data_IF_067976843306
#
_entry.id   IF_067976843306
#
_cell.length_a   1.000
_cell.length_b   1.000
_cell.length_c   1.000
_cell.angle_alpha   90.00
_cell.angle_beta   90.00
_cell.angle_gamma   90.00
#
_symmetry.space_group_name_H-M   'P 1'
#
loop_
_entity.id
_entity.type
_entity.pdbx_description
1 polymer ?
#
# COMPACT_ATOMS: atom_id res chain seq x y z
N UNK A 1 -10.75 8.07 29.09
CA UNK A 1 -10.64 7.85 27.91
C UNK A 1 -9.33 8.28 27.58
N UNK A 2 -7.93 7.80 27.58
CA UNK A 2 -6.73 7.89 26.89
C UNK A 2 -6.64 8.51 25.73
N UNK A 3 -6.78 9.76 25.16
CA UNK A 3 -6.41 10.01 23.29
C UNK A 3 -5.64 9.19 23.09
N UNK A 4 -6.18 8.70 22.10
CA UNK A 4 -5.44 7.29 21.01
C UNK A 4 -4.64 8.58 20.27
N UNK A 5 -3.03 7.66 20.56
CA UNK A 5 -2.39 8.60 19.80
C UNK A 5 -2.34 8.09 18.24
N UNK A 6 -2.59 9.17 17.47
CA UNK A 6 -2.81 9.29 15.98
C UNK A 6 -1.29 8.98 15.56
N UNK A 7 -1.17 7.75 14.80
CA UNK A 7 -0.17 6.88 14.52
C UNK A 7 0.24 7.85 13.02
N UNK A 8 1.46 8.76 13.45
CA UNK A 8 1.69 9.58 11.70
C UNK A 8 2.04 8.32 10.66
N UNK A 9 1.72 9.18 9.25
CA UNK A 9 1.88 8.60 8.33
C UNK A 9 3.61 8.66 7.30
N UNK A 10 3.65 8.07 6.57
CA UNK A 10 4.64 8.30 6.07
C UNK A 10 4.74 10.32 5.09
N UNK A 11 5.90 10.44 5.63
CA UNK A 11 5.94 12.16 4.83
C UNK A 11 6.41 11.64 3.32
N UNK A 12 6.49 12.28 2.49
CA UNK A 12 7.19 12.01 1.04
C UNK A 12 8.52 11.45 0.68
N UNK A 13 9.22 12.33 1.99
CA UNK A 13 10.34 12.39 1.90
C UNK A 13 11.00 11.08 2.69
N UNK A 14 10.05 10.46 4.13
CA UNK A 14 10.67 9.52 4.11
C UNK A 14 10.09 8.03 3.22
N UNK A 15 9.17 8.14 2.04
CA UNK A 15 8.73 7.00 1.40
C UNK A 15 10.08 6.93 0.65
N UNK A 16 10.52 8.29 -0.09
CA UNK A 16 12.04 8.08 -1.07
C UNK A 16 12.96 7.57 -0.23
N UNK A 17 13.36 8.15 0.74
CA UNK A 17 14.27 7.65 1.55
C UNK A 17 14.03 6.17 1.87
N UNK A 18 13.35 5.46 2.09
CA UNK A 18 13.27 4.30 2.11
C UNK A 18 13.37 3.45 0.88
N UNK A 19 13.01 4.40 -0.39
CA UNK A 19 13.06 3.40 -1.84
C UNK A 19 14.54 3.57 -1.81
N UNK A 20 15.43 4.74 -2.20
CA UNK A 20 16.71 4.56 -1.60
C UNK A 20 17.76 3.73 -0.90
N UNK A 21 16.75 3.83 -0.19
CA UNK A 21 17.83 2.69 0.69
C UNK A 21 17.97 1.48 0.93
N UNK A 22 16.71 1.05 -0.18
CA UNK A 22 16.54 -0.43 -0.84
C UNK A 22 17.23 -0.85 -1.76
N UNK A 23 18.11 -2.02 -1.64
CA UNK A 23 19.41 -2.58 -2.62
C UNK A 23 18.40 -3.42 -4.00
N UNK A 24 16.92 -3.84 -3.66
CA UNK A 24 16.80 -5.06 -3.98
C UNK A 24 15.32 -4.49 -4.81
N UNK A 25 15.45 -4.61 -6.01
CA UNK A 25 14.23 -4.45 -6.79
C UNK A 25 12.59 -5.15 -6.21
N UNK A 26 12.72 -6.02 -5.35
CA UNK A 26 11.79 -7.05 -5.10
C UNK A 26 11.47 -5.51 -3.66
N UNK A 27 11.90 -5.58 -3.27
CA UNK A 27 11.82 -4.77 -1.86
C UNK A 27 10.82 -3.11 -1.83
N UNK A 28 11.63 -2.69 -3.21
CA UNK A 28 10.92 -1.36 -3.63
C UNK A 28 9.28 -2.01 -4.52
N UNK A 29 9.57 -3.03 -5.12
CA UNK A 29 8.53 -3.18 -5.46
C UNK A 29 6.72 -3.27 -4.68
N UNK A 30 7.33 -4.66 -3.50
CA UNK A 30 6.35 -4.60 -2.28
C UNK A 30 6.37 -2.80 -1.39
N UNK A 31 6.94 -2.40 -1.48
CA UNK A 31 7.13 -0.86 -0.50
C UNK A 31 6.00 -0.20 -1.67
N UNK A 32 6.11 -0.04 -2.67
CA UNK A 32 4.81 0.74 -3.49
C UNK A 32 3.74 -0.23 -4.08
N UNK A 33 4.41 -1.33 -3.70
CA UNK A 33 3.03 -1.98 -3.91
C UNK A 33 1.63 -1.87 -2.84
N UNK A 34 2.46 -1.84 -1.51
CA UNK A 34 1.82 -1.82 -0.36
C UNK A 34 1.18 -0.62 -0.13
N UNK A 35 1.81 0.55 -0.51
CA UNK A 35 1.80 2.49 -0.55
C UNK A 35 0.45 1.98 -2.18
N UNK A 36 0.73 1.53 -2.56
CA UNK A 36 -0.34 1.52 -4.16
C UNK A 36 -1.84 1.70 -3.75
N UNK A 37 -1.67 0.44 -3.08
CA UNK A 37 -2.87 -0.82 -3.05
C UNK A 37 -3.54 -0.72 -2.15
N UNK A 38 -2.80 0.35 -0.82
CA UNK A 38 -3.88 -0.14 0.71
C UNK A 38 -3.95 -1.51 1.35
N UNK A 39 -3.32 -2.62 0.53
CA UNK A 39 -3.17 -4.30 0.71
C UNK A 39 -3.21 -4.05 2.06
N UNK A 40 -4.00 -5.08 2.49
CA UNK A 40 -3.97 -5.41 3.87
C UNK A 40 -2.32 -6.62 3.57
N UNK A 41 -1.55 -7.12 4.19
CA UNK A 41 0.00 -8.07 4.19
C UNK A 41 -0.83 -9.07 4.11
N UNK A 42 -2.01 -9.87 4.74
CA UNK A 42 -2.49 -11.15 3.80
C UNK A 42 -2.96 -11.28 2.38
N UNK A 43 -3.28 -10.01 2.63
CA UNK A 43 -4.20 -9.79 1.21
C UNK A 43 -2.98 -10.17 -0.34
N UNK A 44 -1.83 -9.40 0.41
CA UNK A 44 -0.77 -8.76 -0.54
C UNK A 44 -0.07 -10.40 -0.80
N UNK A 45 0.29 -11.06 0.45
CA UNK A 45 1.13 -12.36 0.01
C UNK A 45 0.20 -13.03 -0.66
N UNK A 46 -1.25 -13.14 -0.39
CA UNK A 46 -1.95 -14.37 -1.41
C UNK A 46 -1.90 -14.25 -2.93
N UNK A 47 -1.89 -12.91 -3.41
CA UNK A 47 -1.76 -12.79 -4.89
C UNK A 47 -0.91 -13.20 -5.98
N UNK A 48 -0.82 -13.51 -6.86
CA UNK A 48 -0.32 -14.32 -7.69
C UNK A 48 -0.24 -13.43 -9.13
N UNK A 49 0.94 -13.61 -10.45
CA UNK A 49 1.54 -12.48 -11.39
C UNK A 49 -0.15 -12.56 -12.42
N UNK A 50 -0.70 -13.53 -11.93
CA UNK A 50 -2.09 -13.53 -13.29
C UNK A 50 -3.17 -12.46 -12.32
N UNK A 51 -2.61 -11.92 -11.32
CA UNK A 51 -4.28 -11.28 -10.76
C UNK A 51 -3.90 -9.40 -10.85
N UNK A 52 -2.70 -9.53 -11.99
CA UNK A 52 -2.73 -8.25 -12.37
C UNK A 52 -3.01 -7.71 -13.69
N UNK A 53 -3.97 -6.84 -13.94
CA UNK A 53 -4.30 -6.38 -15.32
C UNK A 53 -3.35 -4.97 -15.20
N UNK A 54 -2.46 -5.64 -15.94
CA UNK A 54 -1.52 -4.39 -16.88
C UNK A 54 -1.98 -3.40 -17.58
N UNK A 55 -3.27 -3.63 -18.32
CA UNK A 55 -3.90 -2.83 -19.66
C UNK A 55 -4.25 -1.46 -18.58
N UNK A 56 -5.69 -1.71 -17.50
CA UNK A 56 -6.07 -0.77 -16.63
C UNK A 56 -5.81 -0.37 -15.29
N UNK A 57 -3.89 -1.47 -15.17
CA UNK A 57 -2.87 -1.18 -13.79
C UNK A 57 -3.81 -1.48 -12.58
N UNK A 58 -4.74 -2.28 -12.68
CA UNK A 58 -5.92 -2.92 -11.52
C UNK A 58 -5.63 -4.32 -11.12
N UNK A 59 -5.90 -4.83 -9.81
CA UNK A 59 -5.67 -6.10 -9.36
C UNK A 59 -6.81 -6.47 -8.18
N UNK A 60 -7.42 -7.05 -8.70
CA UNK A 60 -8.52 -7.81 -7.38
C UNK A 60 -7.93 -8.36 -6.30
N UNK A 61 -8.77 -7.68 -4.82
CA UNK A 61 -7.72 -8.27 -3.87
C UNK A 61 -9.28 -8.81 -2.94
N UNK A 62 -8.66 -10.25 -2.57
CA UNK A 62 -9.50 -10.80 -1.59
C UNK A 62 -9.27 -10.44 -0.38
N UNK A 63 -10.46 -10.17 0.38
CA UNK A 63 -10.54 -10.35 1.83
C UNK A 63 -10.24 -11.44 2.58
N UNK A 64 -9.54 -11.47 3.01
CA UNK A 64 -8.93 -12.58 4.58
C UNK A 64 -10.03 -13.73 4.39
N UNK A 65 -11.01 -13.11 4.90
CA UNK A 65 -12.25 -14.15 5.16
C UNK A 65 -13.18 -14.66 3.49
N UNK A 66 -12.65 -14.90 2.72
CA UNK A 66 -13.40 -15.05 1.48
C UNK A 66 -14.62 -14.28 1.27
N UNK A 67 -14.58 -13.41 1.79
CA UNK A 67 -15.74 -13.12 1.32
C UNK A 67 -16.16 -11.40 0.85
N UNK A 68 -15.60 -10.28 0.10
CA UNK A 68 -15.14 -9.18 -0.82
C UNK A 68 -14.36 -8.91 -1.21
N UNK A 69 -14.19 -9.44 -2.30
CA UNK A 69 -13.20 -8.26 -3.37
C UNK A 69 -13.39 -7.25 -3.66
N UNK A 70 -12.30 -6.62 -4.00
CA UNK A 70 -12.41 -5.04 -4.13
C UNK A 70 -11.46 -5.15 -5.22
N UNK A 71 -11.67 -3.73 -6.45
CA UNK A 71 -10.59 -3.05 -7.30
C UNK A 71 -9.36 -2.44 -6.42
N UNK A 72 -8.17 -2.84 -6.77
CA UNK A 72 -7.04 -1.71 -6.22
C UNK A 72 -6.84 -1.20 -7.59
N UNK A 73 -6.06 0.07 -7.57
CA UNK A 73 -5.08 0.33 -8.66
C UNK A 73 -3.43 0.56 -8.27
N UNK A 74 -2.70 0.37 -9.25
CA UNK A 74 -1.67 0.79 -9.13
C UNK A 74 -0.97 2.12 -9.53
N UNK A 75 -0.41 2.65 -8.75
CA UNK A 75 -0.13 3.88 -8.97
C UNK A 75 1.29 3.72 -10.70
N UNK A 76 1.99 4.49 -11.05
CA UNK A 76 2.68 4.55 -12.28
C UNK A 76 4.39 4.10 -11.56
N UNK A 77 4.46 4.60 -10.47
CA UNK A 77 5.58 4.29 -10.02
C UNK A 77 5.70 2.72 -9.27
N UNK A 78 4.46 2.49 -8.99
CA UNK A 78 4.10 0.61 -8.54
C UNK A 78 4.12 0.17 -9.63
N UNK A 79 3.50 0.66 -10.80
CA UNK A 79 3.84 -0.21 -12.14
C UNK A 79 5.05 -0.54 -12.73
N UNK A 80 6.36 0.64 -12.62
CA UNK A 80 7.22 0.50 -13.01
C UNK A 80 8.12 -0.67 -12.14
N UNK A 81 8.30 -0.42 -11.03
CA UNK A 81 8.96 -1.10 -9.91
C UNK A 81 8.63 -2.67 -9.86
N UNK A 82 7.11 -2.74 -9.93
CA UNK A 82 6.37 -3.65 -9.96
C UNK A 82 6.77 -5.01 -11.31
N UNK A 83 6.80 -4.20 -12.65
CA UNK A 83 7.29 -5.04 -13.96
C UNK A 83 9.24 -4.99 -13.60
N UNK A 84 9.99 -4.35 -13.36
CA UNK A 84 11.17 -4.46 -13.43
C UNK A 84 11.17 -5.67 -12.65
N UNK A 85 10.91 -5.70 -11.24
CA UNK A 85 11.18 -6.69 -10.35
C UNK A 85 10.96 -7.94 -11.13
N UNK A 86 9.57 -8.34 -11.67
CA UNK A 86 8.50 -9.44 -12.27
C UNK A 86 10.08 -9.74 -13.74
N UNK A 87 9.88 -8.79 -14.36
CA UNK A 87 11.34 -9.29 -15.14
C UNK A 87 12.51 -10.01 -14.40
N UNK A 88 12.91 -9.39 -14.07
CA UNK A 88 14.27 -10.02 -13.15
C UNK A 88 14.33 -11.55 -12.75
N UNK A 89 13.12 -11.73 -12.34
CA UNK A 89 12.37 -13.02 -12.16
C UNK A 89 12.98 -14.14 -13.06
N UNK A 90 13.59 -15.42 -12.49
CA UNK A 90 14.37 -16.62 -12.88
C UNK A 90 13.75 -17.68 -12.56
N UNK A 91 12.55 -17.20 -11.87
CA UNK A 91 11.56 -18.72 -11.56
C UNK A 91 10.32 -18.99 -12.03
N UNK A 92 9.52 -19.93 -12.44
CA UNK A 92 8.09 -20.08 -12.84
C UNK A 92 7.21 -20.10 -11.47
N UNK A 93 7.40 -19.68 -10.19
CA UNK A 93 5.97 -19.61 -9.09
C UNK A 93 5.24 -18.41 -9.28
N UNK A 94 4.20 -19.08 -9.39
CA UNK A 94 3.34 -18.14 -9.96
C UNK A 94 2.27 -16.87 -9.18
N UNK A 95 3.36 -16.91 -7.49
CA UNK A 95 3.45 -16.22 -6.91
C UNK A 95 3.38 -14.48 -7.28
N UNK A 96 3.22 -13.24 -6.79
CA UNK A 96 3.67 -12.29 -7.21
C UNK A 96 4.59 -11.88 -6.65
N UNK A 97 4.98 -12.18 -5.46
CA UNK A 97 6.07 -12.29 -4.77
C UNK A 97 6.78 -13.11 -4.10
N UNK A 98 7.82 -13.27 -4.28
CA UNK A 98 8.80 -14.56 -3.83
C UNK A 98 9.68 -14.53 -3.57
N UNK A 99 10.53 -15.30 -2.46
CA UNK A 99 12.18 -15.07 -1.73
C UNK A 99 12.76 -15.12 -2.71
N UNK A 100 13.94 -14.68 -2.15
CA UNK A 100 15.77 -14.23 -3.04
C UNK A 100 16.40 -15.59 -3.49
N UNK A 101 16.19 -16.49 -2.65
CA UNK A 101 16.93 -17.65 -2.58
C UNK A 101 16.05 -18.92 -3.17
N UNK A 102 16.62 -19.90 -4.02
CA UNK A 102 15.83 -21.04 -4.38
C UNK A 102 15.42 -21.89 -2.31
N UNK A 103 14.41 -22.56 -3.13
CA UNK A 103 13.32 -22.57 -4.13
C UNK A 103 12.49 -21.51 -4.62
N UNK A 104 13.16 -20.42 -4.24
CA UNK A 104 11.86 -19.42 -4.60
C UNK A 104 10.43 -19.44 -3.88
N UNK A 105 10.39 -19.55 -3.16
CA UNK A 105 8.97 -20.23 -2.69
C UNK A 105 8.28 -18.07 -2.41
N UNK A 106 6.98 -18.61 -2.46
CA UNK A 106 6.13 -17.17 -2.26
C UNK A 106 6.16 -16.63 -0.78
N UNK A 107 6.49 -15.68 -0.61
CA UNK A 107 6.69 -14.65 0.47
C UNK A 107 5.62 -14.88 1.48
N UNK A 108 5.54 -15.12 2.79
CA UNK A 108 5.10 -14.92 3.54
C UNK A 108 4.75 -13.32 4.55
N UNK A 109 4.27 -13.50 5.77
CA UNK A 109 3.65 -12.06 5.76
C UNK A 109 4.86 -11.70 6.94
N UNK A 110 5.78 -12.57 7.21
CA UNK A 110 6.85 -12.94 8.54
C UNK A 110 7.90 -12.15 7.61
N UNK A 111 7.76 -12.91 6.73
CA UNK A 111 9.35 -12.38 5.56
C UNK A 111 9.29 -11.03 5.10
N UNK A 112 7.76 -10.20 4.76
CA UNK A 112 7.36 -9.02 4.63
C UNK A 112 7.81 -8.24 5.50
N UNK A 113 7.28 -8.47 6.62
CA UNK A 113 7.37 -7.79 7.68
C UNK A 113 9.14 -7.34 8.28
N UNK A 114 9.83 -8.50 8.73
CA UNK A 114 11.06 -8.22 8.66
C UNK A 114 11.76 -7.51 7.42
N UNK A 115 11.68 -7.94 6.77
CA UNK A 115 12.29 -7.18 5.58
C UNK A 115 12.25 -5.40 5.69
N UNK A 116 10.84 -5.04 6.02
CA UNK A 116 10.25 -3.72 5.91
C UNK A 116 11.33 -3.21 7.59
N UNK A 117 11.15 -4.00 8.63
CA UNK A 117 11.63 -3.59 9.93
C UNK A 117 13.17 -3.59 9.35
N UNK A 118 13.75 -4.21 8.88
CA UNK A 118 15.36 -4.20 8.52
C UNK A 118 15.36 -2.74 7.82
N UNK A 119 14.66 -2.59 6.74
CA UNK A 119 15.01 -1.76 5.90
C UNK A 119 14.60 -0.13 6.66
N UNK A 120 13.70 -0.34 7.32
CA UNK A 120 13.63 0.88 8.62
C UNK A 120 14.67 1.17 9.35
N UNK A 121 15.14 -0.12 9.74
CA UNK A 121 16.06 0.78 10.91
C UNK A 121 17.99 1.09 10.27
N UNK A 122 17.70 0.67 8.75
CA UNK A 122 19.02 0.92 8.26
C UNK A 122 18.25 2.56 7.65
N UNK A 123 17.49 2.96 7.25
CA UNK A 123 16.88 4.40 7.08
C UNK A 123 16.64 5.21 8.26
N UNK A 124 16.52 4.81 9.58
CA UNK A 124 16.17 5.45 10.39
C UNK A 124 14.72 5.44 10.76
N UNK A 125 13.99 5.16 10.01
CA UNK A 125 12.28 4.98 10.03
C UNK A 125 11.85 4.11 10.15
N UNK A 126 10.40 3.99 11.50
CA UNK A 126 9.91 3.20 11.64
C UNK A 126 9.09 3.06 10.17
N UNK A 127 9.28 1.36 10.45
CA UNK A 127 8.26 0.53 9.18
C UNK A 127 7.56 -0.06 9.77
N UNK A 128 6.49 -0.78 8.88
CA UNK A 128 5.84 -1.57 8.83
C UNK A 128 4.35 -1.57 7.93
N UNK A 129 3.62 -2.54 7.03
CA UNK A 129 2.80 -2.70 6.39
C UNK A 129 1.79 -1.97 6.51
N UNK A 130 1.09 -1.80 7.77
CA UNK A 130 0.07 -0.82 8.25
C UNK A 130 0.26 0.66 7.51
N UNK A 131 1.79 1.23 7.67
CA UNK A 131 2.05 2.65 7.69
C UNK A 131 1.62 2.68 6.60
N UNK A 132 2.15 1.89 5.42
CA UNK A 132 2.03 2.37 3.84
C UNK A 132 0.66 2.53 3.82
N UNK A 133 -0.41 1.75 3.63
CA UNK A 133 -1.97 1.73 3.56
C UNK A 133 -2.31 3.15 4.63
N UNK A 134 -1.99 3.00 5.68
CA UNK A 134 -2.58 4.92 6.25
C UNK A 134 -1.96 5.89 5.70
N UNK A 135 -0.66 5.45 4.78
CA UNK A 135 0.09 6.48 4.43
C UNK A 135 -1.00 6.91 2.78
N UNK A 136 -1.51 6.12 2.41
CA UNK A 136 -2.09 6.13 1.08
C UNK A 136 -3.55 6.70 1.48
N UNK A 137 -4.23 5.98 2.44
CA UNK A 137 -5.37 7.13 2.58
C UNK A 137 -5.76 8.11 3.47
N UNK A 138 -4.33 8.68 4.00
CA UNK A 138 -4.28 9.73 4.35
C UNK A 138 -4.15 10.87 3.28
N UNK A 139 -3.21 10.44 2.24
CA UNK A 139 -3.08 11.03 1.23
C UNK A 139 -4.25 11.31 0.34
N UNK A 140 -5.19 10.41 -0.03
CA UNK A 140 -5.98 10.26 -0.33
C UNK A 140 -7.23 11.33 0.18
N UNK A 141 -7.16 11.59 1.24
CA UNK A 141 -8.12 12.45 2.14
C UNK A 141 -7.59 13.85 1.95
N UNK A 142 -6.46 13.80 2.17
CA UNK A 142 -5.83 15.25 1.80
C UNK A 142 -5.70 15.79 0.13
N UNK A 143 -5.85 14.88 -0.58
CA UNK A 143 -6.49 15.15 -1.87
C UNK A 143 -7.67 15.52 -2.44
N UNK A 144 -8.73 15.62 -1.43
CA UNK A 144 -10.37 15.55 -1.51
C UNK A 144 -10.56 14.58 -1.72
N UNK A 145 -9.99 13.06 -2.01
CA UNK A 145 -11.23 11.87 -2.35
C UNK A 145 -12.06 11.85 -1.16
N UNK A 146 -13.22 11.50 -1.60
CA UNK A 146 -14.55 11.51 -0.15
C UNK A 146 -14.74 10.57 0.16
N UNK A 147 -14.61 10.66 2.11
CA UNK A 147 -14.89 9.26 2.49
C UNK A 147 -14.54 7.85 2.21
N UNK A 148 -16.15 8.07 1.36
CA UNK A 148 -16.93 6.71 0.98
C UNK A 148 -15.99 5.93 -0.25
N UNK A 149 -15.35 7.02 -0.87
CA UNK A 149 -14.10 6.16 -2.08
C UNK A 149 -13.12 5.55 -1.34
N UNK A 150 -12.69 6.43 0.18
CA UNK A 150 -11.24 6.08 0.29
C UNK A 150 -11.48 4.48 1.68
N UNK A 151 -13.13 4.53 2.28
CA UNK A 151 -13.46 3.81 2.62
C UNK A 151 -13.48 2.20 2.17
N UNK A 152 -14.81 2.36 0.85
CA UNK A 152 -14.93 1.31 -0.77
C UNK A 152 -13.07 0.64 -1.02
N UNK A 153 -12.47 1.49 -1.01
CA UNK A 153 -10.62 1.26 -1.69
C UNK A 153 -10.03 0.39 -0.56
N UNK A 154 -10.39 1.05 0.84
CA UNK A 154 -9.37 0.32 1.96
C UNK A 154 -10.20 -0.99 1.74
N UNK A 155 -11.28 -1.37 1.81
CA UNK A 155 -12.39 -2.36 1.85
C UNK A 155 -12.42 -2.30 3.94
N UNK A 156 -12.96 -1.09 4.33
CA UNK A 156 -12.94 -1.23 5.45
C UNK A 156 -15.05 -1.20 5.58
N UNK A 157 -15.58 -2.01 6.87
CA UNK A 157 -16.79 -2.41 7.37
C UNK A 157 -17.20 -1.06 7.82
N UNK A 158 -16.46 -0.87 8.35
CA UNK A 158 -17.23 0.10 9.44
C UNK A 158 -16.34 1.90 9.30
N UNK A 159 -17.19 2.99 8.83
CA UNK A 159 -16.82 4.15 8.59
C UNK A 159 -15.56 4.11 9.85
N UNK A 160 -15.92 4.22 10.97
CA UNK A 160 -14.55 5.14 11.92
C UNK A 160 -13.46 4.71 11.50
N UNK A 161 -12.85 3.65 11.11
CA UNK A 161 -12.23 3.15 10.57
C UNK A 161 -11.10 4.04 9.51
N UNK A 162 -12.04 4.44 8.62
CA UNK A 162 -11.63 5.17 7.94
C UNK A 162 -11.44 7.07 8.31
N UNK A 163 -12.32 7.06 9.29
CA UNK A 163 -12.16 8.19 10.09
C UNK A 163 -10.70 8.87 10.49
N UNK A 164 -10.26 7.87 11.00
CA UNK A 164 -9.29 7.90 11.80
C UNK A 164 -7.75 8.71 10.57
N UNK A 165 -8.24 8.21 9.48
CA UNK A 165 -7.24 8.66 8.79
C UNK A 165 -7.30 9.79 7.70
N UNK A 166 -8.74 10.42 7.92
CA UNK A 166 -9.31 11.66 7.33
C UNK A 166 -9.30 12.52 8.20
N UNK A 167 -8.06 13.45 8.16
CA UNK A 167 -8.37 14.63 8.79
C UNK A 167 -9.14 15.86 8.18
N UNK A 168 -10.23 16.27 8.51
CA UNK A 168 -10.95 17.56 7.66
C UNK A 168 -10.28 18.76 8.02
N UNK A 169 -9.67 19.45 7.59
CA UNK A 169 -8.68 20.81 6.84
C UNK A 169 -9.89 21.59 6.89
N UNK A 170 -9.85 22.75 7.62
CA UNK A 170 -10.37 24.06 7.09
C UNK A 170 -10.06 24.45 5.59
N UNK A 171 -8.89 24.01 5.31
CA UNK A 171 -8.23 24.16 3.84
C UNK A 171 -8.71 23.35 2.81
N UNK A 172 -9.23 21.93 3.16
CA UNK A 172 -10.09 21.26 2.33
C UNK A 172 -11.31 21.60 2.22
N UNK A 173 -12.20 21.92 2.86
CA UNK A 173 -13.16 22.47 3.09
C UNK A 173 -13.19 23.73 2.42
N UNK A 174 -12.62 24.41 2.52
CA UNK A 174 -12.33 25.93 1.65
C UNK A 174 -12.44 25.44 -0.01
N UNK A 175 -11.58 24.33 0.24
CA UNK A 175 -11.07 23.88 -1.68
C UNK A 175 -12.01 23.33 -2.19
N UNK A 176 -13.13 22.92 -1.39
CA UNK A 176 -14.30 22.11 -1.63
C UNK A 176 -15.30 22.54 -2.20
N UNK A 177 -15.63 23.60 -0.58
CA UNK A 177 -16.18 24.62 -1.71
C UNK A 177 -16.29 25.48 -2.50
N UNK A 178 -15.22 25.86 -3.15
CA UNK A 178 -14.87 26.66 -4.45
C UNK A 178 -15.16 25.31 -5.33
N UNK A 179 -15.08 24.30 -5.36
CA UNK A 179 -14.64 23.27 -6.52
C UNK A 179 -15.98 23.08 -6.76
N UNK A 180 -17.14 23.30 -6.00
CA UNK A 180 -18.53 22.69 -6.16
C UNK A 180 -19.72 23.49 -6.35
N UNK A 181 -19.19 24.12 -5.24
CA UNK A 181 -20.37 25.81 -5.16
C UNK A 181 -20.21 27.04 -5.78
N UNK A 182 -18.95 27.58 -6.00
CA UNK A 182 -18.58 29.13 -6.21
C UNK A 182 -18.18 28.35 -7.79
#
# INVERSE_FOLDING_TARGET
KVPQKIKKPFSAAEREHLRCTATRERDIAIMEFLYSTAGRIGEVVALNRSDIDWGNREVIIYGEKGKKERKVYLTEECAYHLRKYLLSRTDTNPALFVGCRKPFGRLGKEAIQSMLSQLGKKAHIHTHPHKFRRTLLTDAGNRGIPLQEIQSYAGHKKPDTTMMYVTVSEENVKASFRRYIA
#
